data_IF_876019873792
#
_entry.id   IF_876019873792
#
_cell.length_a   1.000
_cell.length_b   1.000
_cell.length_c   1.000
_cell.angle_alpha   90.00
_cell.angle_beta   90.00
_cell.angle_gamma   90.00
#
_symmetry.space_group_name_H-M   'P 1'
#
loop_
_entity.id
_entity.type
_entity.pdbx_description
1 polymer ?
#
# COMPACT_ATOMS: atom_id res chain seq x y z
N UNK A 1 -27.67 0.08 91.55
CA UNK A 1 -26.75 1.52 91.04
C UNK A 1 -25.98 1.14 90.05
N UNK A 2 -25.85 -0.13 89.31
CA UNK A 2 -24.66 -0.45 88.25
C UNK A 2 -25.06 -0.18 86.83
N UNK A 3 -26.84 -0.48 86.77
CA UNK A 3 -26.92 0.08 84.80
C UNK A 3 -26.89 1.70 84.56
N UNK A 4 -26.89 2.25 85.03
CA UNK A 4 -26.87 3.88 85.18
C UNK A 4 -25.46 3.79 84.64
N UNK A 5 -24.40 3.54 84.87
CA UNK A 5 -23.13 3.88 84.28
C UNK A 5 -23.05 3.44 83.13
N UNK A 6 -23.33 2.10 83.01
CA UNK A 6 -22.96 2.12 81.59
C UNK A 6 -23.81 2.37 80.35
N UNK A 7 -25.04 3.07 80.68
CA UNK A 7 -25.87 3.62 79.84
C UNK A 7 -25.49 5.47 79.05
N UNK A 8 -25.12 5.55 80.01
CA UNK A 8 -23.53 7.02 80.01
C UNK A 8 -22.57 6.29 79.27
N UNK A 9 -22.70 5.82 78.98
CA UNK A 9 -20.40 5.26 78.24
C UNK A 9 -21.04 4.97 76.84
N UNK A 10 -22.10 4.53 76.62
CA UNK A 10 -22.48 4.23 75.27
C UNK A 10 -23.44 5.54 74.41
N UNK A 11 -23.74 6.02 75.31
CA UNK A 11 -24.26 7.58 74.77
C UNK A 11 -22.96 8.29 74.40
N UNK A 12 -21.79 8.19 75.07
CA UNK A 12 -20.92 9.41 74.88
C UNK A 12 -19.79 8.80 73.69
N UNK A 13 -19.89 7.82 73.58
CA UNK A 13 -19.00 7.24 72.54
C UNK A 13 -19.79 7.34 71.06
N UNK A 14 -20.89 7.15 71.29
CA UNK A 14 -21.76 7.41 69.82
C UNK A 14 -21.88 8.73 69.37
N UNK A 15 -22.00 9.19 70.52
CA UNK A 15 -21.74 10.89 69.91
C UNK A 15 -20.32 11.30 69.45
N UNK A 16 -19.39 10.50 70.36
CA UNK A 16 -17.91 11.10 69.26
C UNK A 16 -17.90 10.45 68.32
N UNK A 17 -18.28 9.09 68.01
CA UNK A 17 -18.72 8.43 66.66
C UNK A 17 -19.31 9.38 65.70
N UNK A 18 -20.29 9.86 65.78
CA UNK A 18 -20.88 10.53 65.21
C UNK A 18 -20.64 11.87 64.71
N UNK A 19 -20.03 12.46 65.81
CA UNK A 19 -19.31 14.08 65.30
C UNK A 19 -17.73 13.62 64.77
N UNK A 20 -17.32 12.80 65.04
CA UNK A 20 -16.07 12.09 63.92
C UNK A 20 -16.38 11.75 62.55
N UNK A 21 -17.62 11.30 62.09
CA UNK A 21 -18.06 11.24 61.30
C UNK A 21 -18.60 12.45 60.55
N UNK A 22 -19.20 13.25 61.38
CA UNK A 22 -19.44 14.51 60.56
C UNK A 22 -18.40 15.22 60.44
N UNK A 23 -17.33 15.27 61.07
CA UNK A 23 -15.86 15.95 61.15
C UNK A 23 -15.50 15.11 59.60
N UNK A 24 -15.06 13.89 59.13
CA UNK A 24 -15.07 13.17 57.99
C UNK A 24 -15.92 13.36 56.28
N UNK A 25 -16.96 14.34 56.72
CA UNK A 25 -17.87 14.56 55.60
C UNK A 25 -16.86 15.61 54.80
N UNK A 26 -16.63 15.43 53.51
CA UNK A 26 -15.72 16.42 52.70
C UNK A 26 -16.60 17.53 52.83
N UNK A 27 -16.06 18.56 53.84
CA UNK A 27 -17.09 20.14 53.58
C UNK A 27 -16.64 20.77 52.76
N UNK A 28 -17.73 20.60 51.25
CA UNK A 28 -17.47 21.54 50.53
C UNK A 28 -17.53 22.90 50.24
N UNK A 29 -18.35 23.38 51.57
CA UNK A 29 -18.53 24.87 51.81
C UNK A 29 -17.15 25.53 52.15
N UNK A 30 -16.23 25.21 53.28
CA UNK A 30 -15.04 25.85 52.85
C UNK A 30 -14.07 25.60 51.69
N UNK A 31 -13.90 24.89 51.22
CA UNK A 31 -13.06 24.78 50.02
C UNK A 31 -13.95 25.32 48.79
N UNK A 32 -15.25 25.82 48.34
CA UNK A 32 -15.73 26.71 47.89
C UNK A 32 -15.14 27.96 48.43
N UNK A 33 -14.94 28.58 49.06
CA UNK A 33 -15.23 29.86 49.73
C UNK A 33 -13.57 29.99 49.34
N UNK A 34 -12.78 28.81 49.74
CA UNK A 34 -11.01 29.27 49.91
C UNK A 34 -10.63 29.19 47.78
N UNK A 35 -11.63 28.69 47.19
CA UNK A 35 -11.52 28.65 45.88
C UNK A 35 -11.95 30.11 45.94
N UNK A 36 -12.96 30.66 45.64
CA UNK A 36 -13.88 31.77 45.39
C UNK A 36 -12.92 33.01 45.91
N UNK A 37 -12.22 32.73 47.06
CA UNK A 37 -11.42 34.30 47.19
C UNK A 37 -9.85 34.04 46.77
N UNK A 38 -9.73 32.68 46.27
CA UNK A 38 -8.02 32.56 45.02
C UNK A 38 -8.59 32.55 44.14
N UNK A 39 -9.52 33.02 43.82
CA UNK A 39 -10.42 33.03 41.69
C UNK A 39 -8.59 33.31 40.80
N UNK A 40 -8.16 33.95 41.12
CA UNK A 40 -6.99 34.57 40.24
C UNK A 40 -6.00 33.13 40.15
N UNK A 41 -5.58 32.72 40.90
CA UNK A 41 -5.11 31.60 40.81
C UNK A 41 -5.28 30.41 39.71
N UNK A 42 -7.37 30.28 39.79
CA UNK A 42 -7.58 29.55 38.62
C UNK A 42 -7.57 29.92 37.00
N UNK A 43 -8.09 31.71 37.33
CA UNK A 43 -7.57 32.21 36.00
C UNK A 43 -6.34 31.98 35.61
N UNK A 44 -4.99 32.10 36.70
CA UNK A 44 -3.62 31.59 35.93
C UNK A 44 -3.33 30.09 35.88
N UNK A 45 -4.17 28.99 36.02
CA UNK A 45 -4.08 28.09 36.08
C UNK A 45 -4.98 27.57 33.99
N UNK A 46 -5.93 28.22 34.17
CA UNK A 46 -6.87 27.89 32.86
C UNK A 46 -5.49 28.67 31.35
N UNK A 47 -5.67 29.92 31.91
CA UNK A 47 -4.78 30.39 30.84
C UNK A 47 -3.30 29.28 31.03
N UNK A 48 -2.16 29.56 31.73
CA UNK A 48 -1.73 28.35 31.61
C UNK A 48 -1.54 26.69 31.01
N UNK A 49 -2.85 26.22 31.19
CA UNK A 49 -3.01 25.50 30.57
C UNK A 49 -3.31 25.49 29.22
N UNK A 50 -3.86 26.78 28.90
CA UNK A 50 -4.80 27.11 27.69
C UNK A 50 -3.90 27.16 26.64
N UNK A 51 -2.15 28.23 27.09
CA UNK A 51 -1.31 28.24 26.01
C UNK A 51 -0.56 27.04 25.66
N UNK A 52 -0.11 26.07 27.15
CA UNK A 52 0.48 24.55 26.97
C UNK A 52 -0.42 24.04 26.08
N UNK A 53 -1.61 23.92 25.97
CA UNK A 53 -2.77 23.24 25.25
C UNK A 53 -2.77 23.50 23.55
N UNK A 54 -2.55 24.83 23.23
CA UNK A 54 -1.87 25.74 22.25
C UNK A 54 -0.49 25.51 21.40
N UNK A 55 -0.28 25.28 22.16
CA UNK A 55 1.86 25.15 21.89
C UNK A 55 1.22 23.81 21.70
N UNK A 56 0.88 22.74 22.19
CA UNK A 56 0.63 21.30 21.99
C UNK A 56 0.21 20.87 20.42
N UNK A 57 -0.62 21.67 20.41
CA UNK A 57 -1.67 21.61 19.05
C UNK A 57 -1.29 22.50 17.98
N UNK A 58 -0.40 23.12 18.26
CA UNK A 58 0.68 24.06 17.07
C UNK A 58 1.68 22.94 16.50
N UNK A 59 2.40 21.92 17.81
CA UNK A 59 3.20 21.20 17.13
C UNK A 59 2.96 19.82 16.79
N UNK A 60 1.31 19.76 16.28
CA UNK A 60 1.06 18.42 15.88
C UNK A 60 0.54 18.41 14.29
N UNK A 61 1.58 17.41 13.55
CA UNK A 61 1.57 16.93 12.17
C UNK A 61 0.15 16.90 11.45
N UNK A 62 -0.27 17.39 10.88
CA UNK A 62 -1.40 17.70 9.96
C UNK A 62 -1.37 16.37 9.41
N UNK A 63 -2.66 15.56 9.54
CA UNK A 63 -2.71 14.12 8.39
C UNK A 63 -3.65 14.95 7.85
N UNK A 64 -3.05 14.37 6.34
CA UNK A 64 -4.36 14.50 4.91
C UNK A 64 -5.05 12.90 4.72
N UNK A 65 -6.25 13.27 4.67
CA UNK A 65 -6.48 11.57 4.23
C UNK A 65 -7.25 11.68 3.00
N UNK A 66 -6.91 10.60 1.50
CA UNK A 66 -7.45 11.01 0.37
C UNK A 66 -8.58 9.55 0.55
N UNK A 67 -9.05 9.93 -0.11
CA UNK A 67 -10.09 8.08 -0.88
C UNK A 67 -10.41 7.92 -2.00
N UNK A 68 -10.36 6.95 -2.20
CA UNK A 68 -10.67 6.55 -3.69
C UNK A 68 -11.69 5.21 -3.30
N UNK A 69 -12.42 5.38 -5.12
CA UNK A 69 -13.42 3.84 -5.15
C UNK A 69 -12.71 2.95 -6.03
N UNK A 70 -12.31 2.50 -6.03
CA UNK A 70 -12.56 0.97 -7.47
C UNK A 70 -13.29 0.16 -7.29
N UNK A 71 -13.83 -0.12 -9.02
CA UNK A 71 -14.51 -1.24 -9.15
C UNK A 71 -13.66 -2.35 -10.04
N UNK A 72 -13.52 -3.29 -9.00
CA UNK A 72 -12.91 -4.55 -9.30
C UNK A 72 -14.20 -5.45 -10.58
N UNK A 73 -13.70 -5.48 -11.65
CA UNK A 73 -14.38 -6.10 -12.63
C UNK A 73 -13.70 -7.96 -13.19
N UNK A 74 -14.38 -8.79 -12.62
CA UNK A 74 -14.26 -10.02 -12.13
C UNK A 74 -14.70 -10.57 -13.30
N UNK A 75 -14.68 -10.20 -14.58
CA UNK A 75 -15.09 -10.79 -15.77
C UNK A 75 -14.62 -12.37 -16.23
N UNK A 76 -13.17 -12.49 -16.09
CA UNK A 76 -12.62 -13.33 -16.55
C UNK A 76 -12.41 -14.93 -15.68
N UNK A 77 -13.13 -15.01 -14.94
CA UNK A 77 -13.28 -15.98 -14.16
C UNK A 77 -14.83 -17.11 -14.75
N UNK A 78 -15.55 -16.13 -15.07
CA UNK A 78 -17.12 -16.95 -16.69
C UNK A 78 -16.11 -17.47 -17.85
N UNK A 79 -14.94 -18.14 -17.91
CA UNK A 79 -14.44 -19.48 -18.51
C UNK A 79 -15.66 -20.38 -18.62
N UNK A 80 -16.75 -20.45 -19.23
CA UNK A 80 -17.80 -21.82 -19.31
C UNK A 80 -17.23 -23.08 -19.32
N UNK A 81 -16.90 -23.55 -18.16
CA UNK A 81 -16.86 -25.17 -17.91
C UNK A 81 -15.87 -25.33 -16.94
N UNK A 82 -15.89 -24.81 -15.55
CA UNK A 82 -15.62 -24.97 -14.80
C UNK A 82 -16.11 -25.13 -13.69
N UNK A 83 -16.35 -26.56 -13.12
CA UNK A 83 -17.23 -26.76 -11.92
C UNK A 83 -17.37 -25.49 -10.70
N UNK A 84 -16.27 -24.86 -10.77
CA UNK A 84 -16.38 -23.70 -9.93
C UNK A 84 -17.30 -22.23 -10.78
N UNK A 85 -17.73 -22.17 -11.82
CA UNK A 85 -18.71 -21.40 -12.46
C UNK A 85 -20.48 -21.44 -11.76
N UNK A 86 -20.47 -23.16 -11.58
CA UNK A 86 -21.50 -23.40 -11.23
C UNK A 86 -21.92 -23.26 -9.52
N UNK A 87 -21.06 -23.37 -8.57
CA UNK A 87 -20.72 -23.14 -7.26
C UNK A 87 -20.83 -21.39 -6.96
N UNK A 88 -20.48 -20.71 -7.74
CA UNK A 88 -20.27 -19.25 -8.08
C UNK A 88 -22.07 -18.57 -8.01
N UNK A 89 -22.27 -19.41 -8.73
CA UNK A 89 -23.83 -19.10 -9.46
C UNK A 89 -25.12 -19.61 -8.12
N UNK A 90 -24.58 -20.60 -7.50
CA UNK A 90 -25.31 -20.77 -6.35
C UNK A 90 -25.04 -19.91 -5.10
N UNK A 91 -24.54 -18.99 -4.97
CA UNK A 91 -23.68 -18.34 -3.90
C UNK A 91 -22.77 -18.89 -3.10
N UNK A 92 -22.64 -20.17 -3.18
CA UNK A 92 -21.93 -21.57 -2.19
C UNK A 92 -20.27 -21.11 -2.01
N UNK A 93 -19.85 -20.29 -2.73
CA UNK A 93 -17.82 -20.40 -2.53
C UNK A 93 -17.66 -19.24 -4.05
N UNK A 94 -16.90 -18.39 -3.45
CA UNK A 94 -15.81 -17.25 -4.83
C UNK A 94 -16.03 -16.27 -4.67
N UNK A 95 -17.44 -15.26 -5.02
CA UNK A 95 -17.19 -13.42 -4.81
C UNK A 95 -16.70 -12.89 -3.97
N UNK A 96 -17.04 -13.71 -2.74
CA UNK A 96 -15.78 -12.73 -1.49
C UNK A 96 -14.79 -13.41 -1.26
N UNK A 97 -13.59 -14.54 -1.74
CA UNK A 97 -12.69 -14.77 -1.79
C UNK A 97 -11.69 -13.95 -3.36
N UNK A 98 -12.50 -13.33 -4.52
CA UNK A 98 -12.02 -12.87 -5.11
C UNK A 98 -11.83 -11.25 -5.18
N UNK A 99 -12.77 -10.53 -4.39
CA UNK A 99 -12.85 -9.36 -4.00
C UNK A 99 -11.26 -8.88 -2.84
N UNK A 100 -11.46 -9.91 -2.21
CA UNK A 100 -10.47 -10.35 -0.69
C UNK A 100 -8.69 -10.41 -1.53
N UNK A 101 -8.67 -11.03 -2.18
CA UNK A 101 -7.69 -11.38 -3.01
C UNK A 101 -6.71 -10.03 -3.61
N UNK A 102 -7.99 -9.13 -4.27
CA UNK A 102 -7.73 -7.97 -5.31
C UNK A 102 -7.22 -7.02 -4.36
N UNK A 103 -7.95 -7.14 -3.23
CA UNK A 103 -7.41 -6.33 -1.82
C UNK A 103 -6.25 -6.86 -1.12
N UNK A 104 -5.52 -7.75 -1.00
CA UNK A 104 -4.29 -8.36 -0.55
C UNK A 104 -3.07 -7.63 -1.91
N UNK A 105 -3.44 -8.20 -3.21
CA UNK A 105 -2.76 -7.88 -4.11
C UNK A 105 -2.79 -5.84 -4.44
N UNK A 106 -3.89 -5.27 -4.23
CA UNK A 106 -3.56 -3.81 -3.49
C UNK A 106 -2.43 -3.41 -2.78
N UNK A 107 -2.55 -4.31 -1.58
CA UNK A 107 -1.61 -3.87 -0.16
C UNK A 107 -0.40 -4.78 -0.64
N UNK A 108 0.08 -5.01 -1.83
CA UNK A 108 1.59 -5.98 -1.77
C UNK A 108 2.28 -5.18 -1.52
N UNK A 109 3.72 -5.43 -1.42
CA UNK A 109 4.80 -4.62 -1.15
C UNK A 109 5.48 -4.10 -2.63
N UNK A 110 5.59 -5.02 -2.99
CA UNK A 110 5.99 -5.30 -4.31
C UNK A 110 5.22 -4.12 -5.67
N UNK A 111 4.30 -3.61 -5.75
CA UNK A 111 3.29 -2.74 -6.02
C UNK A 111 3.62 -1.39 -5.11
N UNK A 112 3.29 -1.60 -4.08
CA UNK A 112 3.88 -0.06 -3.35
C UNK A 112 5.30 0.00 -3.42
N UNK A 113 6.62 -0.97 -3.66
CA UNK A 113 7.74 -0.79 -4.25
C UNK A 113 7.49 0.37 -5.82
N UNK A 114 6.96 -0.23 -6.71
CA UNK A 114 6.54 0.30 -8.03
C UNK A 114 6.21 1.53 -7.85
N UNK A 115 5.46 2.10 -6.84
CA UNK A 115 4.70 3.39 -6.68
C UNK A 115 5.77 3.97 -5.93
N UNK A 116 6.45 4.00 -5.27
CA UNK A 116 7.66 4.61 -4.29
C UNK A 116 8.43 5.20 -5.58
N UNK A 117 8.62 3.90 -6.30
CA UNK A 117 9.62 4.23 -7.56
C UNK A 117 9.37 5.40 -9.23
N UNK A 118 8.04 5.10 -9.07
CA UNK A 118 7.37 6.10 -10.11
C UNK A 118 7.25 7.60 -9.49
N UNK A 119 6.67 7.68 -8.01
CA UNK A 119 7.31 8.99 -7.49
C UNK A 119 7.78 9.50 -6.80
N UNK A 120 8.99 8.65 -6.65
CA UNK A 120 10.13 9.27 -6.14
C UNK A 120 10.34 9.34 -4.67
N UNK A 121 8.90 8.48 -3.45
CA UNK A 121 9.11 8.77 -2.23
C UNK A 121 10.22 8.29 -1.55
N UNK A 122 11.31 7.76 -1.94
CA UNK A 122 12.23 7.31 -1.45
C UNK A 122 13.02 8.62 -0.88
N UNK A 123 13.07 9.70 -1.45
CA UNK A 123 13.62 10.96 -0.88
C UNK A 123 12.22 11.69 -0.02
N UNK A 124 12.25 12.31 0.64
CA UNK A 124 11.37 12.82 1.49
C UNK A 124 11.98 14.16 1.91
N UNK A 125 11.51 15.79 1.59
CA UNK A 125 12.02 16.63 1.79
C UNK A 125 10.63 17.38 2.65
N UNK A 126 11.60 18.16 3.86
CA UNK A 126 11.12 18.48 5.24
C UNK A 126 11.28 19.88 5.32
N UNK A 127 10.78 21.02 5.38
CA UNK A 127 11.32 22.82 5.70
C UNK A 127 10.34 22.60 7.23
N UNK A 128 11.46 23.34 8.03
CA UNK A 128 11.43 23.77 9.28
C UNK A 128 10.58 24.77 9.23
N UNK A 129 9.77 24.84 9.95
CA UNK A 129 8.41 26.16 9.72
C UNK A 129 8.25 25.80 11.41
N UNK A 130 8.85 26.91 12.30
CA UNK A 130 8.34 27.28 13.91
C UNK A 130 8.31 26.06 14.50
N UNK A 131 7.37 25.22 14.74
CA UNK A 131 8.03 23.99 16.15
C UNK A 131 7.61 22.73 15.05
N UNK A 132 7.34 22.63 13.61
CA UNK A 132 7.09 21.11 13.13
C UNK A 132 7.65 21.57 11.60
N UNK A 133 7.93 20.25 11.86
CA UNK A 133 8.86 20.09 9.91
C UNK A 133 6.95 19.80 8.99
N UNK A 134 7.16 20.40 7.99
CA UNK A 134 6.56 20.39 7.11
C UNK A 134 7.34 19.52 5.38
N UNK A 135 5.79 18.59 5.43
CA UNK A 135 6.56 17.67 3.90
C UNK A 135 6.25 18.80 2.99
N UNK A 136 7.03 19.18 2.00
CA UNK A 136 7.46 20.14 1.29
C UNK A 136 6.84 18.98 -0.63
N UNK A 137 7.02 17.63 -0.08
CA UNK A 137 6.82 16.89 -1.57
C UNK A 137 7.38 17.56 -2.88
N UNK A 138 6.10 18.17 -3.78
CA UNK A 138 6.58 18.22 -4.63
C UNK A 138 7.38 19.89 -5.12
N UNK A 139 6.74 20.96 -3.98
CA UNK A 139 7.26 22.29 -3.68
C UNK A 139 8.44 22.25 -3.07
N UNK A 140 9.58 21.26 -2.52
CA UNK A 140 10.90 21.50 -1.99
C UNK A 140 11.68 22.38 -3.30
N UNK A 141 12.13 23.51 -2.51
CA UNK A 141 13.76 24.09 -2.90
C UNK A 141 14.65 23.59 -3.66
N UNK A 142 15.19 22.34 -2.79
CA UNK A 142 16.06 21.65 -3.57
C UNK A 142 15.50 20.30 -3.94
N UNK A 143 16.18 19.39 -4.53
CA UNK A 143 16.56 18.54 -5.26
C UNK A 143 17.29 17.56 -4.97
N UNK A 144 17.83 16.17 -4.19
CA UNK A 144 18.72 15.37 -3.69
C UNK A 144 18.88 14.46 -4.81
N UNK A 145 19.86 14.06 -5.40
CA UNK A 145 19.71 12.83 -6.62
C UNK A 145 20.66 11.80 -6.32
N UNK A 146 20.25 10.31 -5.42
CA UNK A 146 21.35 9.42 -4.84
C UNK A 146 22.12 9.14 -6.47
N UNK A 147 23.20 8.91 -6.49
CA UNK A 147 23.59 8.35 -7.89
C UNK A 147 24.27 6.54 -7.94
N UNK A 148 23.73 5.99 -6.33
CA UNK A 148 23.58 4.87 -5.96
C UNK A 148 22.66 4.57 -5.36
N UNK A 149 21.87 3.33 -5.54
CA UNK A 149 20.76 2.84 -4.46
C UNK A 149 21.61 3.04 -3.13
N UNK A 150 20.02 3.29 -2.20
CA UNK A 150 20.27 3.63 -0.74
C UNK A 150 20.03 2.54 -0.11
N UNK A 151 21.09 1.89 0.44
CA UNK A 151 21.36 0.56 1.29
C UNK A 151 20.98 0.85 2.77
N UNK A 152 21.05 2.21 2.96
CA UNK A 152 20.24 2.54 4.95
C UNK A 152 19.83 3.87 4.63
N UNK A 153 19.04 4.46 5.34
CA UNK A 153 18.65 4.91 5.65
C UNK A 153 19.00 6.28 6.50
N UNK A 154 19.27 7.42 5.91
CA UNK A 154 19.57 8.66 6.74
C UNK A 154 19.07 9.79 6.59
N UNK A 155 19.41 10.87 7.63
CA UNK A 155 18.89 11.91 7.34
C UNK A 155 19.73 13.21 6.44
N UNK A 156 19.30 14.22 5.66
CA UNK A 156 20.41 15.21 5.49
C UNK A 156 19.78 16.79 5.63
N UNK A 157 20.33 17.24 6.54
CA UNK A 157 19.87 18.89 6.59
C UNK A 157 21.20 19.85 5.48
N UNK A 158 19.92 20.26 4.74
CA UNK A 158 21.12 21.37 3.50
C UNK A 158 20.46 22.51 4.01
N UNK A 159 21.36 23.53 4.15
CA UNK A 159 21.19 24.82 4.17
C UNK A 159 21.84 25.80 3.08
N UNK A 160 20.69 26.64 1.95
CA UNK A 160 21.63 27.01 0.95
C UNK A 160 22.50 28.29 1.64
N UNK A 161 23.48 28.77 1.22
CA UNK A 161 24.25 29.97 1.44
C UNK A 161 23.79 31.35 0.73
N UNK A 162 23.28 31.30 -0.35
CA UNK A 162 23.35 32.21 -1.15
C UNK A 162 23.99 31.59 -2.76
N UNK A 163 24.11 32.17 -4.05
CA UNK A 163 24.38 32.27 -4.85
C UNK A 163 24.20 30.62 -5.24
N UNK A 164 25.75 29.76 -5.98
CA UNK A 164 25.42 28.49 -5.56
C UNK A 164 26.65 27.82 -4.52
N UNK A 165 26.62 27.72 -3.39
CA UNK A 165 27.26 27.71 -1.94
C UNK A 165 26.00 26.99 -1.65
N UNK A 166 26.30 25.79 -0.45
CA UNK A 166 25.41 25.20 0.28
C UNK A 166 26.12 24.57 1.46
N UNK A 167 25.76 24.49 3.08
CA UNK A 167 26.03 23.82 3.60
C UNK A 167 25.25 22.59 3.88
N UNK A 168 25.51 21.47 4.26
CA UNK A 168 25.02 20.31 4.08
C UNK A 168 25.57 19.55 6.04
N UNK A 169 24.83 18.49 6.62
CA UNK A 169 25.07 18.05 7.64
C UNK A 169 24.07 16.76 7.32
N UNK A 170 24.64 15.25 7.68
CA UNK A 170 24.05 14.36 7.56
C UNK A 170 23.83 13.78 9.01
N UNK A 171 23.10 13.01 9.53
CA UNK A 171 22.71 12.63 10.87
C UNK A 171 23.25 13.58 11.99
N UNK A 172 23.23 14.08 11.95
CA UNK A 172 24.01 14.93 13.11
C UNK A 172 25.59 15.39 12.96
N UNK A 173 26.25 14.67 12.27
CA UNK A 173 27.40 14.85 11.99
C UNK A 173 27.88 16.20 11.76
N UNK A 174 29.05 16.38 11.16
CA UNK A 174 29.70 17.89 11.10
C UNK A 174 29.35 18.27 9.67
N UNK A 175 28.86 19.50 9.77
CA UNK A 175 28.66 20.82 9.06
C UNK A 175 29.79 20.48 7.40
N UNK A 176 29.43 20.14 6.44
CA UNK A 176 30.29 20.28 5.21
C UNK A 176 29.81 21.23 4.37
N UNK A 177 31.03 22.08 3.34
CA UNK A 177 30.56 22.80 2.56
C UNK A 177 30.16 22.01 1.15
N UNK A 178 29.33 22.56 0.16
CA UNK A 178 29.49 21.71 -1.39
C UNK A 178 28.97 23.40 -2.11
N UNK A 179 28.55 22.96 -3.27
CA UNK A 179 28.18 23.69 -4.65
C UNK A 179 26.95 22.88 -5.12
N UNK A 180 26.04 23.50 -5.57
CA UNK A 180 24.66 23.07 -6.01
C UNK A 180 25.37 22.84 -7.74
N UNK A 181 24.96 21.36 -7.44
CA UNK A 181 24.81 20.86 -9.11
C UNK A 181 25.79 20.19 -9.19
N UNK A 182 26.92 19.78 -8.14
CA UNK A 182 28.37 19.25 -7.75
C UNK A 182 28.60 17.52 -7.24
N UNK A 183 28.49 16.65 -7.81
CA UNK A 183 28.63 15.47 -6.60
C UNK A 183 29.79 15.71 -5.58
N UNK A 184 28.57 15.26 -4.62
CA UNK A 184 29.37 15.05 -3.44
C UNK A 184 29.60 13.55 -2.24
N UNK A 185 30.43 12.98 -2.41
CA UNK A 185 30.75 11.75 -1.94
C UNK A 185 30.47 11.52 -0.28
N UNK A 186 29.72 11.02 -0.47
CA UNK A 186 29.12 10.81 1.54
C UNK A 186 29.41 9.06 1.83
N UNK A 187 29.26 9.06 2.82
CA UNK A 187 28.95 7.76 3.87
C UNK A 187 28.28 6.41 2.85
N UNK A 188 27.21 7.01 2.60
CA UNK A 188 25.85 6.70 2.17
C UNK A 188 26.04 6.51 0.50
N UNK A 189 27.33 6.94 -0.01
CA UNK A 189 27.24 7.26 -1.53
C UNK A 189 27.11 8.26 -1.93
N UNK A 190 27.77 8.70 -3.36
CA UNK A 190 27.58 9.97 -3.69
C UNK A 190 26.62 10.23 -4.36
N UNK A 191 26.31 11.70 -4.00
CA UNK A 191 24.96 12.23 -4.57
C UNK A 191 25.24 13.89 -5.20
N UNK A 192 24.00 14.14 -5.83
CA UNK A 192 23.96 15.71 -6.20
C UNK A 192 23.16 16.20 -5.72
N UNK A 193 23.24 17.67 -5.48
CA UNK A 193 22.27 18.56 -5.03
C UNK A 193 22.42 19.70 -5.72
N UNK A 194 20.83 19.99 -6.50
CA UNK A 194 20.51 20.60 -7.38
C UNK A 194 19.35 21.59 -7.04
N UNK A 195 18.95 22.73 -7.16
CA UNK A 195 18.00 23.63 -7.39
C UNK A 195 16.67 22.94 -8.02
N UNK A 196 15.67 23.44 -7.70
CA UNK A 196 14.55 23.11 -8.42
C UNK A 196 14.04 24.45 -8.73
N UNK A 197 13.02 24.43 -9.62
CA UNK A 197 12.06 25.70 -10.23
C UNK A 197 11.29 26.38 -9.12
N UNK A 198 11.42 25.81 -8.11
CA UNK A 198 10.49 26.67 -6.96
C UNK A 198 11.54 27.41 -5.51
N UNK A 199 13.08 27.51 -5.90
CA UNK A 199 14.10 27.97 -5.45
C UNK A 199 14.12 29.54 -5.93
N UNK A 200 13.79 30.02 -4.73
CA UNK A 200 13.90 31.65 -4.79
C UNK A 200 15.21 31.61 -3.66
N UNK A 201 15.91 33.14 -3.78
CA UNK A 201 17.01 33.66 -2.32
C UNK A 201 16.49 33.59 -1.28
N UNK A 202 14.96 33.43 -1.28
CA UNK A 202 14.56 33.90 0.13
C UNK A 202 14.78 32.43 0.93
N UNK A 203 15.04 31.31 -0.07
CA UNK A 203 15.53 30.15 1.05
C UNK A 203 16.84 30.35 1.09
N UNK A 204 17.75 31.80 1.35
CA UNK A 204 18.63 31.41 1.61
C UNK A 204 18.76 31.30 3.14
N UNK A 205 19.66 30.34 4.11
CA UNK A 205 19.82 30.32 5.36
C UNK A 205 18.86 29.38 5.73
N UNK A 206 18.00 29.24 4.77
CA UNK A 206 16.60 28.12 4.86
C UNK A 206 16.92 26.71 5.25
N UNK A 207 16.65 25.95 6.29
CA UNK A 207 16.90 24.90 6.59
C UNK A 207 15.66 23.78 5.62
N UNK A 208 16.17 22.99 4.75
CA UNK A 208 15.67 21.91 4.01
C UNK A 208 16.26 20.53 4.47
N UNK A 209 15.10 19.62 5.39
CA UNK A 209 15.40 18.11 6.09
C UNK A 209 15.21 17.66 4.33
N UNK A 210 16.10 16.37 4.04
CA UNK A 210 15.57 15.49 3.34
C UNK A 210 16.04 14.42 3.86
N UNK A 211 14.77 13.51 3.96
CA UNK A 211 15.39 12.14 4.97
C UNK A 211 14.90 10.93 3.60
N UNK A 212 16.24 10.69 3.49
CA UNK A 212 16.78 9.43 2.46
C UNK A 212 15.91 8.19 3.08
N UNK A 213 15.40 7.02 2.59
CA UNK A 213 14.94 5.79 2.75
C UNK A 213 15.45 4.59 1.83
N UNK A 214 14.79 3.85 2.44
CA UNK A 214 14.96 2.60 1.15
C UNK A 214 13.83 2.53 0.45
N UNK A 215 13.60 1.87 -0.90
CA UNK A 215 12.81 1.79 -1.10
C UNK A 215 11.58 0.80 -0.66
N UNK A 216 12.24 -0.38 -0.33
CA UNK A 216 11.26 -1.28 0.43
C UNK A 216 10.63 -0.88 1.89
N UNK A 217 11.83 -0.26 2.53
CA UNK A 217 11.31 1.25 4.01
C UNK A 217 10.08 1.60 3.49
N UNK A 218 9.85 2.63 2.75
CA UNK A 218 8.82 3.72 2.02
C UNK A 218 7.98 2.77 1.63
N UNK A 219 7.65 1.44 1.26
CA UNK A 219 6.93 0.95 0.53
C UNK A 219 5.88 -0.15 1.95
N UNK A 220 6.75 -0.74 2.51
CA UNK A 220 5.99 -1.03 3.96
C UNK A 220 5.34 0.16 4.08
N UNK A 221 6.21 1.09 4.89
CA UNK A 221 5.06 2.56 5.21
C UNK A 221 4.24 2.91 4.89
N UNK A 222 3.59 2.90 3.69
CA UNK A 222 2.52 3.38 2.55
C UNK A 222 1.82 2.15 2.70
N UNK A 223 2.09 0.94 2.48
CA UNK A 223 1.09 -0.14 3.12
C UNK A 223 0.30 -0.29 4.13
N UNK A 224 1.19 -0.01 4.95
CA UNK A 224 0.23 0.55 6.79
C UNK A 224 -0.56 1.33 6.66
N UNK A 225 -0.15 2.81 6.23
CA UNK A 225 -1.26 3.81 5.81
C UNK A 225 -1.85 3.93 4.94
N UNK A 226 -2.44 2.88 4.32
CA UNK A 226 -2.61 2.40 3.22
C UNK A 226 -4.58 1.31 3.84
N UNK A 227 -5.49 1.99 3.70
CA UNK A 227 -6.76 1.13 4.34
C UNK A 227 -7.60 1.15 2.67
N UNK A 228 -8.10 -0.25 2.92
CA UNK A 228 -8.05 -1.12 1.15
C UNK A 228 -9.55 -1.83 2.11
N UNK A 229 -10.49 -1.10 1.98
CA UNK A 229 -11.99 -2.67 2.19
C UNK A 229 -13.18 -2.15 1.29
N UNK A 230 -13.98 -3.95 1.26
CA UNK A 230 -15.03 -3.55 0.20
C UNK A 230 -15.89 -3.10 0.64
N UNK A 231 -16.51 -2.36 -0.32
CA UNK A 231 -17.68 -1.20 0.27
C UNK A 231 -18.58 -2.05 1.13
N UNK A 232 -19.09 -3.36 0.42
CA UNK A 232 -20.08 -4.17 0.89
C UNK A 232 -19.68 -5.38 0.97
N UNK A 233 -20.28 -6.55 1.58
CA UNK A 233 -19.77 -8.25 2.20
C UNK A 233 -19.99 -8.59 -0.11
N UNK A 234 -20.96 -7.84 -0.37
CA UNK A 234 -21.32 -8.59 -1.73
C UNK A 234 -21.05 -7.62 -3.20
N UNK A 235 -19.89 -6.54 -2.48
CA UNK A 235 -19.62 -5.53 -3.66
C UNK A 235 -18.62 -5.90 -4.56
N UNK A 236 -18.59 -5.69 -5.20
CA UNK A 236 -17.08 -5.96 -6.04
C UNK A 236 -16.35 -4.31 -6.20
N UNK A 237 -17.43 -3.30 -5.41
CA UNK A 237 -16.54 -2.10 -5.12
C UNK A 237 -15.66 -2.31 -3.68
N UNK A 238 -14.14 -1.70 -4.02
CA UNK A 238 -13.48 -1.45 -3.10
C UNK A 238 -13.36 0.36 -2.65
N UNK A 239 -13.31 0.43 -1.50
CA UNK A 239 -13.10 1.94 -0.73
C UNK A 239 -11.31 2.06 -0.53
N UNK A 240 -10.53 2.98 -1.43
CA UNK A 240 -8.96 3.14 -0.90
C UNK A 240 -9.17 4.46 0.01
N UNK A 241 -8.52 3.89 1.13
CA UNK A 241 -8.43 5.53 1.81
C UNK A 241 -6.75 5.40 2.22
N UNK A 242 -6.23 6.45 1.99
CA UNK A 242 -4.40 6.37 2.39
C UNK A 242 -4.25 8.27 2.95
N UNK A 243 -3.47 8.00 4.38
CA UNK A 243 -3.71 9.09 4.99
C UNK A 243 -1.38 9.46 4.99
N UNK A 244 -1.69 10.80 4.92
CA UNK A 244 -0.40 11.21 5.07
C UNK A 244 -0.36 12.43 5.41
N UNK A 245 1.20 13.08 5.26
CA UNK A 245 1.40 14.40 6.29
C UNK A 245 1.33 15.50 5.25
N UNK A 246 0.82 15.22 3.73
CA UNK A 246 0.56 15.96 2.66
C UNK A 246 -0.55 15.42 1.90
N UNK A 247 -1.31 16.82 1.18
CA UNK A 247 -2.37 16.39 1.01
C UNK A 247 -1.57 15.65 -0.71
N UNK A 248 -1.63 16.42 -1.58
CA UNK A 248 -1.28 16.29 -3.06
C UNK A 248 -0.29 14.75 -2.65
N UNK A 249 0.19 14.35 -1.60
CA UNK A 249 1.28 13.42 -2.25
C UNK A 249 0.12 12.25 -1.54
N UNK A 250 -1.19 12.56 -0.72
CA UNK A 250 -1.92 11.35 -0.36
C UNK A 250 -2.73 11.42 -1.84
N UNK A 251 -3.28 12.29 -2.69
CA UNK A 251 -3.16 11.76 -3.66
C UNK A 251 -2.93 11.33 -5.05
N UNK A 252 -1.59 11.61 -5.01
CA UNK A 252 -0.77 11.28 -6.03
C UNK A 252 -0.80 9.68 -5.57
N UNK A 253 -0.28 9.17 -4.62
CA UNK A 253 -0.10 7.97 -4.32
C UNK A 253 -1.27 7.02 -4.22
N UNK A 254 -2.51 7.46 -3.92
CA UNK A 254 -3.78 6.58 -4.54
C UNK A 254 -3.88 7.09 -5.98
N UNK A 255 -3.85 7.73 -6.76
CA UNK A 255 -3.61 7.64 -7.98
C UNK A 255 -2.61 6.54 -9.13
N UNK A 256 -1.22 7.05 -8.71
CA UNK A 256 -0.28 6.06 -8.96
C UNK A 256 -0.50 4.72 -8.38
N UNK A 257 -0.99 3.75 -7.78
CA UNK A 257 -1.74 3.00 -6.90
C UNK A 257 -2.28 2.41 -8.40
N UNK A 258 -3.55 3.43 -8.21
CA UNK A 258 -4.49 2.46 -8.97
C UNK A 258 -3.98 2.51 -10.82
N UNK A 259 -3.46 3.38 -11.01
CA UNK A 259 -2.36 2.84 -12.50
C UNK A 259 -1.55 2.05 -12.09
N UNK A 260 -0.76 1.48 -11.04
CA UNK A 260 0.45 0.45 -11.27
C UNK A 260 -0.61 -0.74 -11.42
N UNK A 261 -1.69 -0.76 -10.37
CA UNK A 261 -2.72 -1.91 -10.01
C UNK A 261 -3.41 -2.26 -11.60
N UNK A 262 -3.85 -0.69 -12.64
CA UNK A 262 -4.34 -1.17 -13.84
C UNK A 262 -3.29 -2.14 -14.70
N UNK A 263 -1.80 -1.18 -14.84
CA UNK A 263 -1.23 -1.60 -15.49
C UNK A 263 -0.40 -2.93 -14.98
N UNK A 264 0.00 -3.54 -13.96
CA UNK A 264 0.10 -5.19 -13.43
C UNK A 264 -1.29 -6.12 -14.00
N UNK A 265 -2.30 -5.47 -14.06
CA UNK A 265 -3.70 -6.34 -14.49
C UNK A 265 -3.55 -6.38 -16.05
N UNK A 266 -2.94 -5.11 -17.08
CA UNK A 266 -3.22 -5.45 -18.12
C UNK A 266 -1.48 -6.03 -18.72
N UNK A 267 -0.69 -6.62 -18.01
CA UNK A 267 0.36 -7.14 -18.45
C UNK A 267 -0.01 -8.44 -17.94
N UNK A 268 -0.45 -9.01 -17.01
CA UNK A 268 -0.92 -9.94 -17.04
C UNK A 268 -1.93 -10.83 -17.65
N UNK A 269 -2.74 -10.10 -18.67
CA UNK A 269 -3.20 -10.54 -19.72
C UNK A 269 -2.73 -10.55 -20.65
N UNK A 270 -1.61 -9.68 -21.31
CA UNK A 270 -0.90 -9.85 -21.91
C UNK A 270 0.07 -11.22 -22.03
N UNK A 271 0.35 -11.28 -20.79
CA UNK A 271 1.04 -12.32 -20.41
C UNK A 271 0.86 -13.55 -20.93
N UNK A 272 -0.35 -13.87 -20.03
CA UNK A 272 -1.48 -15.01 -20.75
C UNK A 272 -1.78 -15.36 -22.21
N UNK A 273 -2.10 -14.27 -22.47
CA UNK A 273 -2.32 -14.14 -23.79
C UNK A 273 -1.40 -14.90 -25.13
N UNK A 274 0.04 -14.48 -24.87
CA UNK A 274 1.34 -14.60 -25.43
C UNK A 274 1.70 -16.43 -25.02
N UNK A 275 1.94 -16.31 -23.88
CA UNK A 275 1.80 -17.90 -23.26
C UNK A 275 0.45 -18.42 -23.95
N UNK A 276 -0.26 -17.99 -24.44
CA UNK A 276 -1.71 -18.74 -25.01
C UNK A 276 -0.96 -19.05 -26.53
N UNK A 277 -0.37 -18.10 -27.06
CA UNK A 277 0.13 -17.83 -28.41
C UNK A 277 0.98 -18.81 -29.02
N UNK A 278 1.74 -18.96 -27.66
CA UNK A 278 3.23 -20.01 -28.19
C UNK A 278 2.60 -21.12 -27.73
N UNK A 279 1.80 -22.04 -26.85
CA UNK A 279 1.10 -22.95 -26.66
C UNK A 279 0.73 -23.37 -28.07
N UNK A 280 -0.43 -22.52 -28.76
CA UNK A 280 -1.31 -22.97 -29.99
C UNK A 280 0.08 -23.15 -30.83
N UNK A 281 1.14 -22.03 -31.40
CA UNK A 281 1.99 -22.62 -31.95
C UNK A 281 2.81 -23.64 -32.20
N UNK A 282 3.10 -24.04 -31.09
CA UNK A 282 3.68 -25.43 -30.85
C UNK A 282 3.13 -26.84 -30.77
N UNK A 283 1.12 -26.37 -30.84
CA UNK A 283 0.41 -27.53 -30.40
C UNK A 283 0.67 -27.50 -32.53
N UNK A 284 0.47 -26.58 -32.85
CA UNK A 284 0.23 -26.69 -34.47
C UNK A 284 1.53 -27.60 -35.21
N UNK A 285 2.51 -26.72 -34.48
CA UNK A 285 4.12 -27.93 -35.34
C UNK A 285 4.01 -29.24 -34.88
N UNK A 286 3.33 -29.39 -33.62
CA UNK A 286 3.48 -30.98 -33.41
C UNK A 286 2.21 -31.56 -34.11
N UNK A 287 0.82 -31.08 -34.62
CA UNK A 287 0.28 -31.65 -35.34
C UNK A 287 0.67 -31.71 -36.62
N UNK A 288 0.89 -30.62 -37.48
CA UNK A 288 1.05 -30.42 -38.70
C UNK A 288 2.90 -31.81 -38.85
N UNK A 289 3.65 -31.87 -37.74
CA UNK A 289 4.33 -33.50 -38.09
C UNK A 289 3.44 -34.79 -37.75
N UNK A 290 3.03 -34.91 -37.23
CA UNK A 290 1.84 -36.11 -37.06
C UNK A 290 1.13 -36.29 -37.83
N UNK A 291 0.36 -35.05 -38.82
CA UNK A 291 -0.04 -35.29 -40.15
C UNK A 291 0.84 -35.71 -41.31
N UNK A 292 1.91 -34.97 -41.62
CA UNK A 292 3.03 -35.13 -42.66
C UNK A 292 3.64 -36.36 -42.27
N UNK A 293 3.72 -37.22 -41.46
CA UNK A 293 4.07 -38.88 -40.63
C UNK A 293 2.85 -39.14 -41.08
N UNK A 294 1.90 -39.48 -41.02
CA UNK A 294 0.43 -39.75 -41.79
C UNK A 294 0.42 -39.99 -43.12
N UNK A 295 0.69 -38.63 -43.89
CA UNK A 295 0.58 -38.88 -45.61
C UNK A 295 1.79 -39.64 -45.70
N UNK A 296 2.56 -39.88 -44.90
CA UNK A 296 4.06 -40.50 -45.37
C UNK A 296 3.30 -41.76 -45.63
N UNK A 297 3.37 -41.93 -44.28
CA UNK A 297 2.54 -43.70 -44.28
C UNK A 297 1.41 -43.96 -45.25
N UNK A 298 0.49 -43.36 -45.52
CA UNK A 298 -0.54 -43.21 -46.59
C UNK A 298 -0.15 -43.53 -47.98
N UNK A 299 1.57 -42.60 -48.47
CA UNK A 299 2.13 -42.67 -49.11
C UNK A 299 2.65 -44.11 -49.73
N UNK A 300 3.14 -44.68 -48.44
CA UNK A 300 4.37 -45.89 -48.74
C UNK A 300 3.48 -47.07 -48.81
N UNK A 301 1.95 -46.87 -47.93
CA UNK A 301 0.97 -48.20 -48.02
C UNK A 301 0.42 -48.48 -49.63
N UNK A 302 0.47 -46.87 -50.14
CA UNK A 302 -0.43 -47.01 -51.96
C UNK A 302 0.90 -47.42 -52.55
N UNK A 303 2.37 -47.06 -52.46
CA UNK A 303 3.40 -47.76 -52.96
C UNK A 303 3.51 -49.04 -53.41
N UNK A 304 2.98 -49.89 -51.86
CA UNK A 304 3.17 -51.22 -51.21
C UNK A 304 2.70 -51.89 -52.17
N UNK A 305 0.75 -51.45 -52.13
CA UNK A 305 -0.30 -51.73 -52.29
C UNK A 305 -0.65 -51.84 -54.20
N UNK A 306 0.40 -51.05 -54.90
CA UNK A 306 0.33 -50.80 -56.34
C UNK A 306 1.23 -52.29 -56.82
N UNK A 307 2.23 -51.98 -56.12
CA UNK A 307 3.13 -53.56 -56.50
C UNK A 307 2.84 -54.87 -55.96
N UNK A 308 1.60 -54.70 -54.67
CA UNK A 308 0.62 -56.58 -55.30
C UNK A 308 -0.64 -56.04 -55.66
N UNK A 309 -0.26 -56.99 -56.68
CA UNK A 309 -2.02 -56.62 -58.08
C UNK A 309 -2.98 -57.46 -57.03
N UNK A 310 -3.63 -57.12 -55.84
CA UNK A 310 -4.09 -57.65 -54.73
C UNK A 310 -5.18 -57.20 -54.48
N UNK A 311 -5.27 -55.72 -55.43
CA UNK A 311 -6.64 -54.88 -54.85
C UNK A 311 -7.06 -54.02 -56.47
N UNK A 312 -7.67 -55.62 -57.06
CA UNK A 312 -8.92 -55.15 -58.23
C UNK A 312 -10.20 -54.23 -58.10
N UNK A 313 -10.11 -54.32 -56.94
CA UNK A 313 -11.75 -54.18 -56.69
C UNK A 313 -11.67 -53.03 -55.37
N UNK A 314 -12.44 -51.75 -55.49
CA UNK A 314 -12.58 -50.54 -54.60
C UNK A 314 -13.00 -50.67 -53.86
N UNK A 315 -13.83 -51.55 -53.51
CA UNK A 315 -14.50 -51.54 -52.24
C UNK A 315 -14.00 -52.69 -51.40
N UNK A 316 -12.97 -53.26 -51.54
CA UNK A 316 -11.66 -53.65 -50.55
C UNK A 316 -10.90 -52.75 -50.43
N UNK A 317 -10.33 -51.69 -50.95
CA UNK A 317 -9.16 -50.95 -50.13
C UNK A 317 -10.18 -49.57 -49.63
N UNK A 318 -11.53 -49.33 -49.49
CA UNK A 318 -12.40 -48.46 -48.99
C UNK A 318 -11.93 -49.36 -47.24
N UNK A 319 -12.10 -50.88 -47.10
CA UNK A 319 -12.04 -51.45 -45.86
C UNK A 319 -10.86 -51.28 -45.41
N UNK A 320 -9.74 -51.41 -46.21
CA UNK A 320 -8.89 -51.38 -45.52
C UNK A 320 -8.43 -49.67 -45.15
N UNK A 321 -8.48 -49.14 -45.45
CA UNK A 321 -8.48 -47.72 -44.92
C UNK A 321 -9.33 -47.36 -43.82
N UNK A 322 -10.46 -48.24 -43.68
CA UNK A 322 -11.40 -47.99 -42.42
C UNK A 322 -10.94 -48.65 -41.63
N UNK A 323 -10.17 -49.95 -41.27
CA UNK A 323 -9.36 -50.69 -40.35
C UNK A 323 -8.64 -49.95 -39.78
N UNK A 324 -7.46 -49.22 -40.78
CA UNK A 324 -6.11 -48.65 -40.73
C UNK A 324 -6.38 -47.51 -39.33
N UNK A 325 -7.29 -46.94 -39.92
CA UNK A 325 -7.42 -45.19 -39.29
C UNK A 325 -7.76 -46.21 -37.46
N UNK A 326 -7.01 -45.97 -36.50
CA UNK A 326 -7.85 -45.43 -34.79
C UNK A 326 -8.52 -44.99 -34.88
N UNK A 327 -9.10 -44.99 -34.23
CA UNK A 327 -10.78 -44.55 -34.13
C UNK A 327 -10.37 -43.54 -33.11
N UNK A 328 -9.94 -41.65 -33.79
CA UNK A 328 -10.18 -40.79 -33.79
C UNK A 328 -11.57 -40.27 -33.24
N UNK A 329 -11.98 -41.11 -31.79
CA UNK A 329 -13.24 -40.50 -31.32
C UNK A 329 -13.13 -38.86 -31.56
N UNK A 330 -13.52 -38.50 -32.45
CA UNK A 330 -14.39 -36.70 -32.26
C UNK A 330 -15.51 -36.61 -31.56
N UNK A 331 -15.11 -36.52 -30.51
CA UNK A 331 -15.85 -35.70 -29.36
C UNK A 331 -16.96 -34.46 -30.17
N UNK A 332 -17.30 -34.33 -30.58
CA UNK A 332 -18.20 -33.55 -31.14
C UNK A 332 -18.49 -32.36 -29.90
N UNK A 333 -17.54 -31.48 -29.83
CA UNK A 333 -17.99 -29.83 -28.77
C UNK A 333 -18.65 -29.26 -29.78
N UNK A 334 -19.75 -29.61 -29.83
CA UNK A 334 -21.83 -28.68 -29.68
C UNK A 334 -22.04 -28.97 -28.48
N UNK A 335 -21.70 -27.69 -28.32
CA UNK A 335 -22.79 -27.09 -27.76
C UNK A 335 -22.61 -26.03 -26.70
N UNK A 336 -22.79 -23.99 -27.12
CA UNK A 336 -22.77 -23.09 -26.84
C UNK A 336 -21.40 -22.38 -26.43
#
# INVERSE_FOLDING_TARGET
MQNIIEENGTSAVKEKAAKRAEESAFQIKPFLTACVRNWYWFIISVVGFGCLAFLFAKSQTQKYSSSAKILITTKDSKSAGSQTALFSDLGIAGANNMVANEIYKLKSTTLMETVVNQLGLNIRYYGHVFLRDVNCYKTSPLQITPLQDVEKPFEMTVVPKGGNDLEFQINDGEWKRAHFGNKVNTEFGPIAITKTQHYTEQYKDYKVIARVSTVAGVAKALEANLNAEAADKFSDVVNLSFACDNEQMSIDVLNALVAVYNQEAIDDKNSVARNTEDFIAERIESLSKDLSGVDSRIAQLKVNNMNSQMFSDPTTSLQFVKNAMPTFRCRSLTKL
#
